data_IF_302712321671
#
_entry.id   IF_302712321671
#
_cell.length_a   1.000
_cell.length_b   1.000
_cell.length_c   1.000
_cell.angle_alpha   90.00
_cell.angle_beta   90.00
_cell.angle_gamma   90.00
#
_symmetry.space_group_name_H-M   'P 1'
#
loop_
_entity.id
_entity.type
_entity.pdbx_description
1 polymer ?
#
# COMPACT_ATOMS: atom_id res chain seq x y z
N UNK A 1 16.88 26.13 -21.35
CA UNK A 1 17.84 24.79 -20.99
C UNK A 1 18.23 24.82 -20.01
N UNK A 2 16.98 23.75 -19.03
CA UNK A 2 17.64 23.66 -17.54
C UNK A 2 18.57 22.50 -17.18
N UNK A 3 19.22 22.40 -17.29
CA UNK A 3 20.45 21.39 -16.89
C UNK A 3 20.00 21.01 -15.37
N UNK A 4 19.36 19.81 -15.59
CA UNK A 4 19.41 18.87 -14.31
C UNK A 4 20.94 18.44 -13.80
N UNK A 5 21.18 19.02 -12.70
CA UNK A 5 22.68 17.92 -12.33
C UNK A 5 22.47 16.96 -11.26
N UNK A 6 22.61 16.09 -11.85
CA UNK A 6 22.27 14.68 -11.52
C UNK A 6 23.03 14.06 -10.50
N UNK A 7 24.11 14.84 -9.84
CA UNK A 7 25.72 14.94 -8.97
C UNK A 7 25.31 14.54 -7.40
N UNK A 8 23.87 14.96 -7.01
CA UNK A 8 23.88 15.28 -5.60
C UNK A 8 23.02 13.98 -5.08
N UNK A 9 23.97 13.04 -5.10
CA UNK A 9 23.46 11.56 -3.81
C UNK A 9 22.55 10.96 -4.30
N UNK A 10 22.55 10.15 -5.44
CA UNK A 10 21.65 8.80 -4.76
C UNK A 10 22.29 7.66 -4.29
N UNK A 11 21.50 8.09 -2.99
CA UNK A 11 21.74 6.92 -1.91
C UNK A 11 20.92 5.62 -2.79
N UNK A 12 21.69 5.19 -2.42
CA UNK A 12 21.62 3.79 -3.19
C UNK A 12 20.61 3.28 -1.77
N UNK A 13 18.77 3.58 -1.70
CA UNK A 13 17.88 3.22 -1.21
C UNK A 13 18.05 1.61 -1.80
N UNK A 14 19.00 0.91 -0.58
CA UNK A 14 18.51 -0.77 -0.64
C UNK A 14 17.15 -0.77 -0.28
N UNK A 15 16.56 -0.52 -0.56
CA UNK A 15 14.82 -1.01 -0.26
C UNK A 15 14.84 -2.52 -0.47
N UNK A 16 14.10 -3.56 1.00
CA UNK A 16 13.75 -4.81 0.73
C UNK A 16 12.67 -4.69 1.85
N UNK A 17 12.20 -6.05 1.25
CA UNK A 17 10.78 -6.31 1.72
C UNK A 17 10.66 -7.66 2.34
N UNK A 18 10.69 -7.99 3.59
CA UNK A 18 10.85 -9.22 4.21
C UNK A 18 9.06 -9.65 4.52
N UNK A 19 8.85 -10.77 4.61
CA UNK A 19 7.94 -11.42 5.31
C UNK A 19 8.07 -12.30 6.68
N UNK A 20 7.02 -11.51 7.87
CA UNK A 20 6.93 -12.46 9.27
C UNK A 20 7.14 -13.78 8.52
N UNK A 21 7.62 -14.56 9.34
CA UNK A 21 7.56 -16.59 9.33
C UNK A 21 6.15 -16.64 9.51
N UNK A 22 5.50 -17.29 9.07
CA UNK A 22 4.02 -17.84 8.47
C UNK A 22 3.48 -17.00 7.89
N UNK A 23 3.68 -16.15 6.93
CA UNK A 23 2.54 -15.08 6.06
C UNK A 23 2.44 -16.14 4.67
N UNK A 24 2.03 -15.94 4.40
CA UNK A 24 1.67 -17.12 3.59
C UNK A 24 0.87 -15.68 2.20
N UNK A 25 1.20 -15.79 1.11
CA UNK A 25 0.83 -15.62 -0.20
C UNK A 25 -0.05 -16.53 -0.99
N UNK A 26 -1.36 -16.31 -0.85
CA UNK A 26 -2.33 -17.26 -2.26
C UNK A 26 -2.43 -16.65 -3.57
N UNK A 27 -1.44 -16.90 -4.67
CA UNK A 27 -1.54 -16.05 -5.52
C UNK A 27 -2.58 -16.56 -6.44
N UNK A 28 -3.53 -17.45 -6.27
CA UNK A 28 -5.16 -17.61 -7.03
C UNK A 28 -6.01 -16.54 -6.41
N UNK A 29 -5.75 -15.78 -5.25
CA UNK A 29 -6.66 -15.08 -4.84
C UNK A 29 -6.07 -13.77 -4.36
N UNK A 30 -5.08 -13.53 -5.02
CA UNK A 30 -4.18 -11.97 -4.88
C UNK A 30 -4.63 -11.13 -5.89
N UNK A 31 -5.27 -10.27 -6.12
CA UNK A 31 -5.64 -9.57 -6.60
C UNK A 31 -4.39 -8.53 -7.28
N UNK A 32 -4.49 -7.99 -8.63
CA UNK A 32 -3.36 -7.61 -9.59
C UNK A 32 -2.88 -6.11 -9.12
N UNK A 33 -3.74 -5.21 -8.46
CA UNK A 33 -3.35 -4.24 -7.65
C UNK A 33 -2.19 -4.69 -6.79
N UNK A 34 -2.39 -5.72 -6.15
CA UNK A 34 -2.06 -5.96 -4.86
C UNK A 34 -0.31 -5.58 -4.63
N UNK A 35 0.59 -6.49 -5.62
CA UNK A 35 1.91 -6.55 -5.98
C UNK A 35 2.14 -4.61 -6.12
N UNK A 36 1.55 -4.03 -7.03
CA UNK A 36 1.85 -2.94 -7.06
C UNK A 36 1.68 -2.21 -6.16
N UNK A 37 0.98 -1.91 -5.14
CA UNK A 37 0.56 -1.09 -3.53
C UNK A 37 1.59 -1.79 -2.45
N UNK A 38 2.03 -3.41 -2.71
CA UNK A 38 3.68 -3.57 -2.09
C UNK A 38 5.09 -3.25 -2.47
N UNK A 39 5.24 -2.60 -3.97
CA UNK A 39 6.43 -1.96 -4.43
C UNK A 39 5.97 -0.43 -4.06
N UNK A 40 5.29 -0.07 -4.15
CA UNK A 40 4.41 1.46 -3.77
C UNK A 40 5.22 1.80 -2.28
N UNK A 41 4.04 0.96 -1.41
CA UNK A 41 4.93 0.80 -0.28
C UNK A 41 6.19 0.85 0.12
N UNK A 42 6.70 0.06 -0.43
CA UNK A 42 8.52 -0.40 0.15
C UNK A 42 9.45 0.79 -0.74
N UNK A 43 9.04 1.39 -1.67
CA UNK A 43 9.79 2.66 -2.36
C UNK A 43 9.58 4.04 -1.59
N UNK A 44 8.61 3.92 -0.91
CA UNK A 44 8.02 4.91 -0.50
C UNK A 44 8.26 4.93 1.70
N UNK A 45 8.75 3.92 1.89
CA UNK A 45 9.11 3.43 3.32
C UNK A 45 10.16 4.28 3.68
N UNK A 46 9.70 4.96 4.96
CA UNK A 46 10.58 6.04 5.88
C UNK A 46 12.03 5.32 5.67
N UNK A 47 13.03 6.20 5.60
CA UNK A 47 14.45 5.80 5.75
C UNK A 47 15.28 4.29 4.73
N UNK A 48 14.57 4.38 3.44
CA UNK A 48 14.97 3.37 2.19
C UNK A 48 15.20 2.10 3.23
N UNK A 49 14.19 1.87 3.95
CA UNK A 49 14.20 0.56 4.94
C UNK A 49 14.07 -0.75 4.74
N UNK A 50 14.16 -1.84 5.48
CA UNK A 50 13.31 -2.97 5.35
C UNK A 50 12.06 -3.02 5.82
N UNK A 51 10.91 -3.34 4.71
CA UNK A 51 9.27 -2.84 4.81
C UNK A 51 8.96 -4.71 5.41
N UNK A 52 8.58 -5.18 6.56
CA UNK A 52 8.11 -6.08 7.14
C UNK A 52 6.62 -6.28 6.73
N UNK A 53 6.11 -7.50 6.06
CA UNK A 53 4.56 -7.61 5.70
C UNK A 53 4.36 -8.82 7.03
N UNK A 54 3.08 -8.22 7.62
CA UNK A 54 2.59 -9.32 8.83
C UNK A 54 1.51 -9.78 8.60
N UNK A 55 1.33 -9.66 7.96
CA UNK A 55 -0.39 -10.55 7.01
C UNK A 55 -0.29 -9.99 5.42
N UNK A 56 -1.02 -11.39 4.47
CA UNK A 56 -1.84 -10.82 3.32
C UNK A 56 -2.81 -11.80 3.64
N UNK A 57 -3.44 -12.93 3.06
CA UNK A 57 -3.75 -14.24 2.68
C UNK A 57 -4.27 -15.32 4.08
N UNK A 58 -3.32 -14.95 5.22
CA UNK A 58 -2.67 -15.72 6.60
C UNK A 58 -4.14 -14.87 7.69
N UNK A 59 -3.76 -15.50 8.62
CA UNK A 59 -4.12 -14.87 9.93
C UNK A 59 -5.87 -14.79 10.01
N UNK A 60 -6.07 -14.54 11.26
CA UNK A 60 -7.15 -14.40 11.56
C UNK A 60 -7.97 -12.69 12.08
N UNK A 61 -8.96 -12.65 10.75
CA UNK A 61 -9.21 -10.94 10.72
C UNK A 61 -10.62 -10.89 10.59
N UNK A 62 -11.07 -9.86 10.66
CA UNK A 62 -12.78 -9.72 11.09
C UNK A 62 -13.15 -10.51 9.86
N UNK A 63 -14.41 -10.70 9.61
CA UNK A 63 -15.50 -11.55 8.42
C UNK A 63 -15.66 -11.15 7.65
N UNK A 64 -16.19 -9.55 7.61
CA UNK A 64 -15.68 -8.83 6.35
C UNK A 64 -14.00 -8.28 5.72
N UNK A 65 -13.16 -9.09 6.15
CA UNK A 65 -11.89 -8.71 6.16
C UNK A 65 -11.38 -8.68 4.33
N UNK A 66 -11.23 -7.85 3.41
CA UNK A 66 -10.46 -7.93 2.16
C UNK A 66 -8.93 -8.53 2.68
N UNK A 67 -8.53 -9.13 3.47
CA UNK A 67 -7.48 -10.18 3.32
C UNK A 67 -7.76 -11.31 3.28
N UNK A 68 -8.86 -11.75 3.44
CA UNK A 68 -9.91 -13.08 2.28
C UNK A 68 -9.74 -13.39 1.18
N UNK A 69 -9.90 -12.13 0.43
CA UNK A 69 -10.39 -11.59 -0.86
C UNK A 69 -8.74 -11.30 -1.35
N UNK A 70 -7.62 -11.88 -1.11
CA UNK A 70 -6.61 -10.96 -1.60
C UNK A 70 -6.33 -9.83 -1.79
N UNK A 71 -7.12 -8.91 -1.29
CA UNK A 71 -6.83 -7.56 -1.73
C UNK A 71 -6.36 -6.31 -0.27
N UNK A 72 -6.06 -7.20 0.87
CA UNK A 72 -5.25 -6.28 1.57
C UNK A 72 -3.40 -6.81 2.02
N UNK A 73 -2.78 -5.59 2.30
CA UNK A 73 -1.59 -6.24 3.08
C UNK A 73 -1.79 -5.58 4.55
N UNK A 74 -0.99 -6.44 5.49
CA UNK A 74 -0.71 -5.37 6.60
C UNK A 74 1.27 -5.25 6.47
N UNK A 75 1.35 -4.50 6.94
CA UNK A 75 3.06 -3.85 7.34
C UNK A 75 3.11 -3.22 8.46
N UNK A 76 4.14 -3.63 9.30
CA UNK A 76 4.81 -3.44 10.31
C UNK A 76 5.60 -2.12 10.47
N UNK A 77 4.88 -1.05 11.54
CA UNK A 77 5.17 -0.07 11.79
C UNK A 77 6.42 0.35 12.78
N UNK A 78 6.36 -0.10 13.58
CA UNK A 78 7.89 -0.31 14.38
C UNK A 78 8.74 -0.46 14.11
N UNK A 79 9.06 -0.36 12.95
CA UNK A 79 10.74 -1.11 12.17
C UNK A 79 10.74 0.44 11.97
N UNK A 80 10.02 1.78 11.51
CA UNK A 80 10.24 3.09 11.45
C UNK A 80 10.91 3.49 12.71
N UNK A 81 12.01 4.36 12.03
CA UNK A 81 13.19 5.24 13.30
C UNK A 81 11.73 6.13 13.94
N UNK A 82 11.15 6.77 13.42
CA UNK A 82 10.33 7.80 14.39
C UNK A 82 8.85 7.95 14.28
N UNK A 83 8.34 7.87 15.42
CA UNK A 83 6.71 7.71 15.88
C UNK A 83 5.60 8.49 15.19
N UNK A 84 6.39 9.74 14.13
CA UNK A 84 5.86 10.36 13.37
C UNK A 84 5.62 9.67 11.81
N UNK A 85 6.68 9.22 11.48
CA UNK A 85 6.73 8.79 10.60
C UNK A 85 5.94 7.68 9.92
N UNK A 86 5.03 6.94 10.46
CA UNK A 86 3.85 6.13 9.96
C UNK A 86 3.00 6.96 9.59
N UNK A 87 2.40 7.63 10.28
CA UNK A 87 1.20 8.96 9.90
C UNK A 87 1.72 9.80 8.48
N UNK A 88 2.27 10.46 8.25
CA UNK A 88 3.53 10.74 7.25
C UNK A 88 3.12 10.07 5.85
N UNK A 89 3.98 8.95 6.36
CA UNK A 89 4.04 7.23 5.47
C UNK A 89 2.85 7.25 4.48
N UNK A 90 1.23 6.88 5.58
CA UNK A 90 0.40 6.76 5.58
C UNK A 90 -0.62 7.08 4.51
N UNK A 91 -0.17 8.85 4.34
CA UNK A 91 -0.48 9.75 3.96
C UNK A 91 -0.26 10.13 2.53
N UNK A 92 1.21 9.85 2.14
CA UNK A 92 2.21 9.83 1.29
C UNK A 92 1.53 8.42 0.75
N UNK A 93 1.57 7.51 1.02
CA UNK A 93 0.70 5.98 0.21
C UNK A 93 -0.82 6.11 -0.06
N UNK A 94 -1.27 6.68 0.16
CA UNK A 94 -2.97 7.12 0.21
C UNK A 94 -2.77 8.05 -1.60
N UNK A 95 -2.27 8.77 -1.07
CA UNK A 95 -1.80 9.74 -1.83
C UNK A 95 -1.13 9.42 -3.57
N UNK A 96 -0.23 8.51 -3.30
CA UNK A 96 0.65 7.61 -4.23
C UNK A 96 -0.05 6.75 -4.73
N UNK A 97 -1.18 5.87 -4.15
CA UNK A 97 -2.22 4.75 -4.28
C UNK A 97 -3.25 5.51 -5.83
N UNK A 98 -3.37 6.28 -4.77
CA UNK A 98 -4.76 6.67 -5.06
C UNK A 98 -6.39 6.60 -4.85
N UNK A 99 -7.57 6.78 -5.39
CA UNK A 99 -8.36 6.95 -4.38
C UNK A 99 -9.12 5.74 -4.63
N UNK A 100 -8.91 4.39 -4.87
CA UNK A 100 -9.46 3.26 -4.80
C UNK A 100 -8.75 2.57 -3.53
N UNK A 101 -8.37 3.31 -2.87
CA UNK A 101 -7.28 2.40 -1.95
C UNK A 101 -7.58 3.04 -0.49
N UNK A 102 -7.37 2.35 0.93
CA UNK A 102 -7.84 2.91 1.95
C UNK A 102 -6.22 2.35 2.40
N UNK A 103 -5.87 3.08 3.32
CA UNK A 103 -4.22 3.35 3.69
C UNK A 103 -4.50 3.80 5.88
N UNK A 104 -4.92 2.50 6.42
CA UNK A 104 -4.97 2.77 7.34
C UNK A 104 -4.02 2.56 8.66
N UNK A 105 -3.44 3.60 9.43
CA UNK A 105 -2.92 3.48 10.11
C UNK A 105 -3.41 2.65 11.69
N UNK A 106 -3.18 1.62 11.59
CA UNK A 106 -3.38 0.89 12.87
C UNK A 106 -2.72 0.68 14.30
N UNK A 107 -3.17 0.77 14.99
CA UNK A 107 -2.18 0.20 16.26
C UNK A 107 -0.72 -0.13 16.36
N UNK A 108 -0.57 -1.16 15.43
CA UNK A 108 1.41 -1.77 15.68
C UNK A 108 1.90 -1.90 14.04
N UNK A 109 0.41 -2.10 13.15
CA UNK A 109 0.47 -1.78 11.44
C UNK A 109 0.11 -0.63 10.69
N UNK A 110 0.30 -0.52 9.70
CA UNK A 110 -0.07 0.27 8.24
C UNK A 110 -1.18 -1.18 7.71
N UNK A 111 -2.11 -0.79 7.21
CA UNK A 111 -3.03 -1.91 6.74
C UNK A 111 -3.52 -1.17 5.79
N UNK A 112 -3.15 -1.72 4.37
CA UNK A 112 -3.30 -1.62 2.74
C UNK A 112 -4.45 -1.94 2.49
N UNK A 113 -5.79 -1.67 1.96
CA UNK A 113 -6.77 -2.66 1.31
C UNK A 113 -7.23 -1.95 -0.15
N UNK A 114 -7.64 -2.83 -1.01
CA UNK A 114 -8.35 -2.57 -2.34
C UNK A 114 -9.41 -2.31 -2.27
N UNK A 115 -10.19 -1.28 -2.51
CA UNK A 115 -11.57 -1.56 -2.79
C UNK A 115 -12.03 -0.43 -3.28
N UNK A 116 -12.31 -0.87 -4.92
CA UNK A 116 -12.34 0.07 -5.98
C UNK A 116 -13.98 0.90 -5.80
N UNK A 117 -13.63 2.18 -5.55
CA UNK A 117 -14.96 3.06 -5.28
C UNK A 117 -15.71 3.30 -6.89
N UNK A 118 -16.33 2.34 -7.15
CA UNK A 118 -16.83 2.44 -8.74
C UNK A 118 -17.11 3.70 -8.94
N UNK A 119 -16.84 4.22 -10.66
CA UNK A 119 -17.38 5.16 -11.23
C UNK A 119 -18.56 5.00 -11.45
N UNK A 120 -19.44 4.11 -11.11
CA UNK A 120 -20.69 4.12 -11.15
C UNK A 120 -21.50 4.52 -11.03
N UNK A 121 -20.65 5.82 -10.94
CA UNK A 121 -21.90 7.18 -10.21
C UNK A 121 -20.98 8.70 -10.79
N UNK A 122 -21.70 8.80 -12.13
CA UNK A 122 -21.25 10.51 -12.63
C UNK A 122 -21.24 10.63 -13.97
N UNK A 123 -21.15 9.22 -15.00
CA UNK A 123 -21.23 9.81 -16.36
C UNK A 123 -23.22 10.48 -16.63
N UNK A 124 -22.99 11.66 -16.73
CA UNK A 124 -24.56 12.15 -17.57
C UNK A 124 -24.28 11.76 -18.62
N UNK A 125 -25.34 10.42 -19.04
CA UNK A 125 -25.65 10.34 -19.99
C UNK A 125 -26.52 11.59 -20.89
N UNK A 126 -26.31 11.62 -22.14
CA UNK A 126 -26.64 13.13 -23.09
C UNK A 126 -28.41 12.51 -22.76
N UNK A 127 -28.94 13.83 -22.50
CA UNK A 127 -30.49 13.48 -22.39
C UNK A 127 -31.62 12.67 -23.88
N UNK A 128 -31.04 12.68 -24.48
CA UNK A 128 -31.89 12.25 -25.77
C UNK A 128 -31.84 10.77 -26.72
N UNK A 129 -32.50 10.35 -25.02
CA UNK A 129 -33.05 8.61 -25.39
C UNK A 129 -34.42 8.80 -24.05
N UNK A 130 -34.80 10.14 -23.46
CA UNK A 130 -36.23 9.72 -22.76
C UNK A 130 -37.07 11.21 -23.92
#
# INVERSE_FOLDING_TARGET
MVTFDLHSKALKMKTKIKFKPGVTLDLESLQHPMPHALFVAALTCPDGGTLTVTSQSDGNHKADSLHYLGRAWDIRIRDLPHTGDARDWANNLKDALGPDWDVILESDHLHLEYQPHGTAGKVKLPSKYW
#
